data_IF_360111160763
#
_entry.id   IF_360111160763
#
_cell.length_a   1.000
_cell.length_b   1.000
_cell.length_c   1.000
_cell.angle_alpha   90.00
_cell.angle_beta   90.00
_cell.angle_gamma   90.00
#
_symmetry.space_group_name_H-M   'P 1'
#
loop_
_entity.id
_entity.type
_entity.pdbx_description
1 polymer ?
#
# COMPACT_ATOMS: atom_id res chain seq x y z
N UNK A 1 26.28 -17.07 4.71
CA UNK A 1 26.25 -16.62 3.91
C UNK A 1 24.65 -16.00 3.93
N UNK A 2 24.70 -14.48 3.73
CA UNK A 2 23.24 -13.78 3.95
C UNK A 2 23.06 -14.11 2.50
N UNK A 3 22.25 -14.30 1.96
CA UNK A 3 21.72 -13.62 0.56
C UNK A 3 21.17 -12.47 0.76
N UNK A 4 21.16 -11.50 0.39
CA UNK A 4 20.67 -10.15 0.07
C UNK A 4 19.07 -10.73 -0.87
N UNK A 5 18.02 -10.61 -0.12
CA UNK A 5 17.12 -10.77 -1.18
C UNK A 5 16.86 -9.38 -1.33
N UNK A 6 16.68 -9.56 -2.64
CA UNK A 6 16.41 -7.82 -3.64
C UNK A 6 14.89 -7.95 -3.77
N UNK A 7 13.87 -7.96 -2.72
CA UNK A 7 12.61 -7.72 -2.45
C UNK A 7 12.37 -6.55 -2.06
N UNK A 8 11.80 -5.77 -3.54
CA UNK A 8 11.38 -4.22 -3.48
C UNK A 8 9.76 -4.62 -3.57
N UNK A 9 8.94 -3.46 -3.33
CA UNK A 9 7.48 -3.00 -3.62
C UNK A 9 8.04 -2.96 -5.13
N UNK A 10 6.30 -3.97 -5.39
CA UNK A 10 5.69 -3.99 -6.93
C UNK A 10 4.90 -3.09 -7.34
N UNK A 11 4.11 -3.14 -5.68
CA UNK A 11 2.58 -2.13 -5.78
C UNK A 11 2.17 -1.78 -4.57
N UNK A 12 1.59 -0.67 -4.57
CA UNK A 12 0.75 -0.48 -3.69
C UNK A 12 -0.78 0.05 -3.39
N UNK A 13 -1.65 -0.94 -3.29
CA UNK A 13 -3.31 -0.55 -3.38
C UNK A 13 -3.45 0.34 -2.03
N UNK A 14 -4.62 1.33 -1.81
CA UNK A 14 -5.82 1.69 -1.00
C UNK A 14 -6.54 0.91 -1.27
N UNK A 15 -7.41 0.54 -0.01
CA UNK A 15 -9.15 -0.29 -0.39
C UNK A 15 -9.91 0.77 0.75
N UNK A 16 -10.93 0.92 0.89
CA UNK A 16 -11.86 0.98 1.62
C UNK A 16 -12.42 -0.40 2.58
N UNK A 17 -13.21 0.05 3.37
CA UNK A 17 -13.67 -0.98 4.09
C UNK A 17 -14.67 -2.30 3.57
N UNK A 18 -15.11 -1.30 2.50
CA UNK A 18 -16.31 -2.51 1.35
C UNK A 18 -15.15 -3.34 0.48
N UNK A 19 -13.61 -3.24 0.34
CA UNK A 19 -13.01 -3.55 -0.63
C UNK A 19 -12.55 -2.79 -1.99
N UNK A 20 -13.46 -1.44 -2.16
CA UNK A 20 -13.36 -0.37 -3.30
C UNK A 20 -12.04 -0.05 -3.09
N UNK A 21 -11.24 0.02 -4.11
CA UNK A 21 -10.28 0.68 -4.45
C UNK A 21 -10.29 2.18 -4.76
N UNK A 22 -9.45 2.47 -3.49
CA UNK A 22 -9.10 4.10 -3.66
C UNK A 22 -8.00 4.78 -4.50
N UNK A 23 -7.05 4.14 -4.22
CA UNK A 23 -5.95 4.13 -4.90
C UNK A 23 -4.83 3.61 -5.65
N UNK A 24 -4.16 3.11 -6.53
CA UNK A 24 -3.31 2.58 -7.08
C UNK A 24 -1.87 3.16 -7.09
N UNK A 25 -0.80 2.92 -6.98
CA UNK A 25 0.10 3.60 -6.49
C UNK A 25 1.43 2.78 -7.25
N UNK A 26 2.00 2.88 -8.66
CA UNK A 26 3.40 2.49 -9.34
C UNK A 26 4.26 2.65 -9.63
N UNK A 27 4.57 4.10 -8.74
CA UNK A 27 5.91 4.33 -8.92
C UNK A 27 5.55 5.48 -7.16
N UNK A 28 7.29 5.10 -7.14
CA UNK A 28 7.43 6.35 -5.62
C UNK A 28 7.28 5.94 -4.58
N UNK A 29 7.28 4.53 -4.17
CA UNK A 29 6.94 4.12 -2.97
C UNK A 29 7.39 4.36 -1.57
N UNK A 30 7.85 5.73 -1.79
CA UNK A 30 8.73 6.23 -0.17
C UNK A 30 7.54 6.78 0.19
N UNK A 31 6.62 7.42 -0.53
CA UNK A 31 5.71 8.88 0.20
C UNK A 31 4.81 8.60 -1.22
N UNK A 32 3.17 8.49 -0.63
CA UNK A 32 2.14 8.14 -1.14
C UNK A 32 0.98 10.08 -0.90
N UNK A 33 0.56 10.41 -1.76
CA UNK A 33 -0.18 11.57 -1.23
C UNK A 33 -1.65 11.25 -1.30
N UNK A 34 -2.17 11.50 0.47
CA UNK A 34 -3.34 11.14 0.91
C UNK A 34 -3.93 11.73 0.90
N UNK A 35 -3.65 12.95 0.49
CA UNK A 35 -4.98 14.82 0.47
C UNK A 35 -6.26 15.18 0.36
N UNK A 36 -6.09 13.83 -1.08
CA UNK A 36 -7.37 13.86 -1.69
C UNK A 36 -8.64 12.58 -1.25
N UNK A 37 -8.23 11.85 -0.39
CA UNK A 37 -9.02 11.03 0.70
C UNK A 37 -9.39 11.38 1.79
N UNK A 38 -10.81 11.11 2.02
CA UNK A 38 -11.42 11.50 3.27
C UNK A 38 -10.94 10.65 4.24
N UNK A 39 -11.43 11.49 5.49
CA UNK A 39 -11.18 10.99 6.96
C UNK A 39 -12.06 9.66 6.77
N UNK A 40 -11.26 8.32 7.27
CA UNK A 40 -11.63 6.90 7.17
C UNK A 40 -10.87 5.91 7.55
N UNK A 41 -11.14 4.50 7.34
CA UNK A 41 -10.61 3.55 7.61
C UNK A 41 -10.60 3.49 6.09
N UNK A 42 -8.72 2.65 6.57
CA UNK A 42 -8.84 2.24 4.88
C UNK A 42 -7.44 0.71 5.22
N UNK A 43 -7.77 -0.27 3.98
CA UNK A 43 -6.48 -1.38 3.58
C UNK A 43 -5.87 -0.84 2.99
N UNK A 44 -4.22 -1.10 2.91
CA UNK A 44 -3.05 -1.01 2.49
C UNK A 44 -2.82 -2.26 2.06
N UNK A 45 -2.27 -2.25 1.07
CA UNK A 45 -1.97 -3.93 0.26
C UNK A 45 -0.35 -3.52 -0.36
N UNK A 46 0.41 -4.39 0.02
CA UNK A 46 1.69 -3.63 -0.75
C UNK A 46 2.23 -5.05 -1.14
N UNK A 47 2.31 -5.07 -2.29
CA UNK A 47 3.06 -6.73 -3.28
C UNK A 47 4.57 -6.21 -3.54
N UNK A 48 5.33 -7.02 -3.03
CA UNK A 48 6.48 -7.49 -3.41
C UNK A 48 6.77 -7.93 -4.68
N UNK A 49 8.10 -7.99 -5.46
CA UNK A 49 8.70 -8.73 -6.44
C UNK A 49 8.63 -9.95 -6.27
N UNK A 50 8.59 -10.95 -5.09
CA UNK A 50 8.35 -12.03 -4.96
C UNK A 50 6.74 -12.71 -4.45
N UNK A 51 5.75 -11.61 -4.99
CA UNK A 51 4.90 -11.79 -4.95
C UNK A 51 3.56 -11.96 -4.15
N UNK A 52 4.64 -11.94 -2.46
CA UNK A 52 3.93 -11.51 -1.20
C UNK A 52 3.37 -10.34 -0.85
N UNK A 53 2.29 -10.73 -0.17
CA UNK A 53 1.34 -9.55 -0.07
C UNK A 53 1.02 -9.19 1.13
N UNK A 54 1.53 -7.50 1.88
CA UNK A 54 1.43 -6.88 3.30
C UNK A 54 0.28 -6.65 3.17
N UNK A 55 -0.40 -6.58 4.30
CA UNK A 55 -1.81 -6.00 4.07
C UNK A 55 -1.57 -5.47 5.86
N UNK A 56 -2.33 -3.51 5.91
CA UNK A 56 -1.81 -2.60 6.92
C UNK A 56 -3.10 -1.94 6.89
N UNK A 57 -3.77 -1.90 8.13
CA UNK A 57 -4.81 -1.16 8.19
C UNK A 57 -4.29 0.50 8.63
N UNK A 58 -4.91 1.38 8.07
CA UNK A 58 -4.34 2.44 8.17
C UNK A 58 -6.17 3.48 8.60
N UNK A 59 -5.97 4.35 9.42
CA UNK A 59 -7.18 5.27 9.49
C UNK A 59 -6.11 6.84 9.50
N UNK A 60 -7.04 7.33 8.55
CA UNK A 60 -7.11 8.70 7.98
C UNK A 60 -7.54 9.68 8.95
N UNK A 61 -7.34 11.02 9.24
CA UNK A 61 -8.18 11.89 9.80
C UNK A 61 -7.30 13.18 9.90
N UNK A 62 -8.55 14.64 9.06
CA UNK A 62 -8.18 15.89 8.75
C UNK A 62 -8.41 16.61 10.07
#
# INVERSE_FOLDING_TARGET
>A
MFTESNVTIENVKIYDLQGKLIKNVQSDYSKIDLSQIKSGLYIIQITTTTQEQLHIKLTITK
#
